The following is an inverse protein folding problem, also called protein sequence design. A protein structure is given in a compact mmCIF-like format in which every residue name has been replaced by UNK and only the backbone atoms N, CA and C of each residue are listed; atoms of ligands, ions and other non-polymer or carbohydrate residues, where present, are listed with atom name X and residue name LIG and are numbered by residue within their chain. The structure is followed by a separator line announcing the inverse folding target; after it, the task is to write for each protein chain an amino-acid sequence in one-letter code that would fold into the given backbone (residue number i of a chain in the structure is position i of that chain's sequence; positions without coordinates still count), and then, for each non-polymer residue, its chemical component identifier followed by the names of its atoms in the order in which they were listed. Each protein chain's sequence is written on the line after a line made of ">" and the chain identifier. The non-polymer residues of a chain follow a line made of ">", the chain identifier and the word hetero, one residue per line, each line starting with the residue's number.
data_IF_132606823629
#
_entry.id   IF_132606823629
#
_cell.length_a   1.000
_cell.length_b   1.000
_cell.length_c   1.000
_cell.angle_alpha   90.00
_cell.angle_beta   90.00
_cell.angle_gamma   90.00
#
_symmetry.space_group_name_H-M   'P 1'
#
loop_
_entity.id
_entity.type
_entity.pdbx_description
1 polymer ?
#
# COMPACT_ATOMS: atom_id res chain seq x y z
N UNK A 1 -0.36 26.73 3.72
CA UNK A 1 0.87 26.85 3.43
C UNK A 1 1.50 25.93 3.61
N UNK A 2 2.65 25.28 2.51
CA UNK A 2 3.30 24.14 2.63
C UNK A 2 4.50 24.28 2.89
N UNK A 3 5.24 24.46 4.27
CA UNK A 3 6.58 24.72 4.72
C UNK A 3 7.46 23.44 4.16
N UNK A 4 8.34 23.72 3.03
CA UNK A 4 9.49 22.88 2.54
C UNK A 4 10.14 22.71 3.60
N UNK A 5 11.02 21.52 4.34
CA UNK A 5 12.07 21.15 4.74
C UNK A 5 13.04 21.56 4.12
N UNK A 6 14.31 21.84 4.53
CA UNK A 6 14.99 22.30 4.29
C UNK A 6 16.03 20.89 3.23
N UNK A 7 16.73 21.49 2.21
CA UNK A 7 17.45 20.46 1.68
C UNK A 7 18.82 20.07 2.32
N UNK A 8 19.11 18.89 2.44
CA UNK A 8 20.97 18.53 2.92
C UNK A 8 21.87 18.76 1.85
N UNK A 9 23.03 19.51 2.31
CA UNK A 9 24.02 19.86 1.09
C UNK A 9 24.29 18.73 0.59
N UNK A 10 24.51 18.56 -0.52
CA UNK A 10 25.56 18.27 -1.98
C UNK A 10 26.96 18.08 -1.53
N UNK A 11 27.60 17.15 -1.56
CA UNK A 11 29.08 17.27 -1.58
C UNK A 11 29.20 16.66 -2.58
N UNK A 12 29.83 17.17 -3.41
CA UNK A 12 30.73 17.30 -4.98
C UNK A 12 32.30 17.37 -4.67
N UNK A 13 32.83 16.37 -5.16
CA UNK A 13 34.45 15.83 -5.47
C UNK A 13 35.20 17.18 -6.50
N UNK A 14 35.63 17.73 -6.71
CA UNK A 14 36.44 18.55 -7.68
C UNK A 14 37.88 17.61 -8.48
N UNK A 15 37.49 18.02 -9.88
CA UNK A 15 38.50 17.53 -10.47
C UNK A 15 39.62 18.27 -10.79
N UNK A 16 41.09 17.96 -10.55
CA UNK A 16 41.76 18.77 -11.15
C UNK A 16 43.09 17.95 -11.87
N UNK A 17 43.34 18.68 -13.24
CA UNK A 17 44.51 18.03 -14.23
C UNK A 17 46.16 18.74 -13.88
N UNK A 18 46.75 17.71 -14.05
CA UNK A 18 47.92 18.12 -14.60
C UNK A 18 48.97 16.81 -14.96
N UNK A 19 49.74 17.40 -16.07
CA UNK A 19 50.53 16.67 -17.25
C UNK A 19 52.14 16.34 -17.21
N UNK A 20 52.34 15.63 -17.65
CA UNK A 20 53.81 15.26 -18.65
C UNK A 20 55.03 15.18 -17.73
N UNK A 21 55.60 13.84 -18.14
CA UNK A 21 56.78 13.67 -19.02
C UNK A 21 57.79 12.77 -17.98
N UNK A 22 57.77 11.58 -18.39
CA UNK A 22 59.33 10.83 -18.88
C UNK A 22 60.65 10.67 -18.01
N UNK A 23 61.02 9.21 -17.72
CA UNK A 23 62.30 8.68 -18.17
C UNK A 23 62.10 7.52 -16.96
N UNK A 24 63.10 6.22 -17.82
CA UNK A 24 63.63 5.21 -17.26
C UNK A 24 64.72 5.27 -16.26
N UNK A 25 64.33 4.58 -15.32
CA UNK A 25 65.45 3.57 -14.60
C UNK A 25 65.05 3.07 -13.08
N UNK A 26 65.20 0.99 -13.61
CA UNK A 26 65.99 0.42 -12.95
C UNK A 26 65.46 0.29 -11.31
N UNK A 27 65.06 -1.64 -11.07
CA UNK A 27 65.72 -2.07 -9.69
C UNK A 27 64.75 -2.27 -9.01
N UNK A 28 64.50 -3.56 -8.31
CA UNK A 28 64.21 -4.07 -7.37
C UNK A 28 62.36 -3.94 -6.52
N UNK A 29 61.96 -5.16 -7.19
CA UNK A 29 60.73 -5.62 -6.35
C UNK A 29 60.57 -5.52 -4.82
N UNK A 30 60.56 -4.44 -4.30
CA UNK A 30 59.60 -4.47 -3.07
C UNK A 30 58.04 -4.26 -3.20
N UNK A 31 57.03 -4.89 -2.56
CA UNK A 31 55.90 -4.65 -2.81
C UNK A 31 55.44 -4.03 -1.45
N UNK A 32 55.30 -2.77 -1.41
CA UNK A 32 54.74 -2.00 0.01
C UNK A 32 53.22 -2.14 -0.51
N UNK A 33 52.69 -3.13 0.07
CA UNK A 33 51.03 -3.40 0.01
C UNK A 33 50.50 -1.87 -0.15
N UNK A 34 50.05 -1.28 -1.14
CA UNK A 34 48.95 -0.18 -1.43
C UNK A 34 47.91 -0.22 -0.23
N UNK A 35 47.53 0.53 0.64
CA UNK A 35 46.65 0.59 1.54
C UNK A 35 45.23 0.09 0.97
N UNK A 36 44.65 -0.87 0.29
CA UNK A 36 43.38 -1.24 0.22
C UNK A 36 42.22 -0.83 0.77
N UNK A 37 41.95 0.40 -0.11
CA UNK A 37 40.93 0.78 0.01
C UNK A 37 39.69 0.14 0.48
N UNK A 38 39.43 0.17 1.94
CA UNK A 38 37.99 -0.35 2.42
C UNK A 38 37.10 -0.59 0.82
N UNK A 39 36.65 -2.05 0.43
CA UNK A 39 35.27 -1.98 -0.09
C UNK A 39 34.14 -0.91 0.11
N UNK A 40 33.89 0.46 -0.82
CA UNK A 40 33.01 1.59 -0.34
C UNK A 40 31.73 1.04 -0.04
N UNK A 41 31.11 -0.02 -0.16
CA UNK A 41 29.92 -0.27 0.30
C UNK A 41 29.75 -0.44 1.91
N UNK A 42 31.34 -0.48 2.42
CA UNK A 42 30.79 -1.26 3.44
C UNK A 42 30.80 0.50 4.59
N UNK A 43 30.96 1.59 3.95
CA UNK A 43 31.09 2.68 4.67
C UNK A 43 29.42 3.41 4.16
N UNK A 44 29.39 3.35 3.03
CA UNK A 44 28.02 3.43 2.85
C UNK A 44 26.61 2.78 3.90
N UNK A 45 27.17 1.80 3.99
CA UNK A 45 25.91 0.98 4.69
C UNK A 45 26.11 1.48 5.80
N UNK A 46 27.20 0.74 6.94
CA UNK A 46 27.33 1.33 8.49
C UNK A 46 27.26 2.75 8.60
N UNK A 47 27.59 3.82 7.74
CA UNK A 47 27.23 5.14 8.50
C UNK A 47 25.92 5.66 7.52
N UNK A 48 25.43 5.07 6.59
CA UNK A 48 24.03 5.94 6.12
C UNK A 48 23.32 5.51 5.91
N UNK A 49 22.95 4.00 4.90
CA UNK A 49 21.42 3.45 5.31
C UNK A 49 20.93 3.20 6.26
N UNK A 50 21.59 2.80 7.16
CA UNK A 50 21.20 2.31 8.53
C UNK A 50 20.39 3.36 9.00
N UNK A 51 21.38 4.58 9.57
CA UNK A 51 20.80 5.67 9.98
C UNK A 51 19.81 6.32 9.16
N UNK A 52 19.72 6.56 7.61
CA UNK A 52 18.60 6.36 7.14
C UNK A 52 16.76 6.08 7.24
N UNK A 53 17.60 4.49 6.89
CA UNK A 53 16.40 3.76 7.88
C UNK A 53 15.23 3.63 8.60
N UNK A 54 16.46 4.14 10.08
CA UNK A 54 16.24 4.36 11.43
C UNK A 54 15.61 5.62 11.25
N UNK A 55 15.77 7.06 10.19
CA UNK A 55 15.23 8.30 10.34
C UNK A 55 13.89 7.88 9.89
N UNK A 56 13.68 7.75 9.15
CA UNK A 56 12.36 7.24 8.29
C UNK A 56 11.34 6.99 8.75
N UNK A 57 11.68 5.70 9.69
CA UNK A 57 10.94 4.69 10.39
C UNK A 57 10.40 5.47 11.39
N UNK A 58 11.12 6.49 11.89
CA UNK A 58 10.79 7.29 13.06
C UNK A 58 10.28 8.46 12.89
N UNK A 59 10.15 8.89 11.49
CA UNK A 59 9.60 9.89 10.91
C UNK A 59 8.44 9.74 10.07
N UNK A 60 8.21 8.50 10.11
CA UNK A 60 6.91 7.99 9.24
C UNK A 60 6.20 7.42 10.27
N UNK A 61 6.23 7.13 11.46
CA UNK A 61 5.68 6.40 12.65
C UNK A 61 4.87 7.22 12.97
N UNK A 62 5.45 8.56 13.29
CA UNK A 62 4.80 9.66 14.24
C UNK A 62 3.83 10.19 13.29
N UNK A 63 4.25 10.27 12.00
CA UNK A 63 2.94 11.42 10.96
C UNK A 63 2.08 10.25 10.62
N UNK A 64 2.18 8.76 10.32
CA UNK A 64 0.70 7.94 10.26
C UNK A 64 0.22 8.23 11.43
N UNK A 65 0.88 7.58 12.60
CA UNK A 65 -0.06 7.94 13.84
C UNK A 65 -0.59 9.44 13.70
N UNK A 66 -0.35 9.96 14.07
CA UNK A 66 -1.23 11.77 13.88
C UNK A 66 -2.26 11.78 13.11
N UNK A 67 -1.89 11.11 11.83
CA UNK A 67 -2.68 11.28 10.87
C UNK A 67 -4.14 10.31 10.75
N UNK A 68 -3.82 9.35 10.74
CA UNK A 68 -5.06 8.27 11.13
C UNK A 68 -5.99 8.71 12.40
N UNK A 69 -5.92 8.90 12.94
CA UNK A 69 -7.46 9.33 14.15
C UNK A 69 -8.08 10.62 13.66
N UNK A 70 -7.34 11.46 12.26
CA UNK A 70 -7.89 12.67 12.07
C UNK A 70 -8.57 13.22 10.94
N UNK A 71 -8.06 12.06 9.86
CA UNK A 71 -8.72 11.81 8.65
C UNK A 71 -9.61 10.71 8.20
N UNK A 72 -10.31 11.24 6.86
CA UNK A 72 -10.65 9.62 6.78
C UNK A 72 -9.97 8.95 6.08
N UNK A 73 -10.03 7.28 6.07
CA UNK A 73 -9.37 5.89 5.41
C UNK A 73 -8.92 6.49 3.86
N UNK A 74 -9.72 7.07 2.71
CA UNK A 74 -9.23 7.50 2.09
C UNK A 74 -8.29 8.66 1.95
N UNK A 75 -8.35 9.54 2.62
CA UNK A 75 -7.15 10.39 2.82
C UNK A 75 -6.02 10.26 3.24
N UNK A 76 -6.04 9.05 4.50
CA UNK A 76 -5.01 8.66 4.99
C UNK A 76 -3.87 7.31 3.83
N UNK A 77 -4.70 7.21 2.86
CA UNK A 77 -4.16 5.98 1.82
C UNK A 77 -3.31 6.55 0.59
N UNK A 78 -4.44 8.11 0.60
CA UNK A 78 -3.97 9.19 -0.83
C UNK A 78 -2.38 9.18 -0.20
N UNK A 79 -2.34 9.81 1.13
CA UNK A 79 -0.90 10.00 1.99
C UNK A 79 -0.25 8.96 1.81
N UNK A 80 -0.38 7.93 2.46
CA UNK A 80 0.32 6.51 1.99
C UNK A 80 1.23 7.14 0.90
N UNK A 81 0.54 6.38 -0.04
CA UNK A 81 0.87 6.37 -1.38
C UNK A 81 2.14 7.89 -1.96
N UNK A 82 1.11 8.83 -1.56
CA UNK A 82 2.18 9.64 -1.75
C UNK A 82 3.57 9.90 -1.25
N UNK A 83 3.60 9.57 0.19
CA UNK A 83 5.46 9.41 0.78
C UNK A 83 5.80 8.17 0.28
N UNK A 84 5.13 7.05 -0.40
CA UNK A 84 5.90 5.93 -0.51
C UNK A 84 6.40 6.27 -2.43
N UNK A 85 5.69 6.86 -2.65
CA UNK A 85 6.09 7.49 -3.68
C UNK A 85 7.54 8.58 -3.68
N UNK A 86 7.56 9.44 -2.39
CA UNK A 86 8.19 10.47 -2.46
C UNK A 86 9.47 10.02 -2.23
N UNK A 87 9.54 8.55 -1.38
CA UNK A 87 11.09 7.81 -1.10
C UNK A 87 11.40 7.70 -1.73
N UNK A 88 10.35 6.52 -2.88
CA UNK A 88 11.22 5.84 -3.75
C UNK A 88 11.70 6.71 -4.97
N UNK A 89 11.03 7.88 -5.08
CA UNK A 89 12.26 9.30 -5.93
C UNK A 89 13.54 9.29 -5.31
N UNK A 90 13.32 9.35 -4.12
CA UNK A 90 14.21 9.95 -3.30
C UNK A 90 15.58 8.71 -3.82
N UNK A 91 15.33 7.69 -3.20
CA UNK A 91 15.43 6.39 -3.09
C UNK A 91 16.45 6.68 -4.99
N UNK A 92 15.74 6.53 -5.88
CA UNK A 92 16.24 6.93 -7.17
C UNK A 92 17.35 7.80 -7.53
N UNK A 93 17.22 8.60 -6.84
CA UNK A 93 17.53 10.02 -6.88
C UNK A 93 19.10 9.61 -6.41
N UNK A 94 19.38 9.79 -4.84
CA UNK A 94 20.33 9.95 -4.53
C UNK A 94 21.02 8.83 -3.41
N UNK A 95 20.38 7.20 -4.12
CA UNK A 95 20.64 6.35 -2.64
C UNK A 95 21.52 5.02 -4.04
N UNK A 96 21.79 3.89 -3.31
CA UNK A 96 22.39 3.20 -4.39
C UNK A 96 21.09 2.08 -4.15
N UNK A 97 19.93 2.37 -5.34
CA UNK A 97 18.81 1.96 -5.82
C UNK A 97 18.74 0.10 -5.57
N UNK A 98 19.54 -0.51 -5.99
CA UNK A 98 19.88 -1.85 -6.03
C UNK A 98 19.55 -2.58 -4.31
N UNK A 99 20.74 -1.68 -3.41
CA UNK A 99 20.69 -1.97 -1.71
C UNK A 99 19.46 -1.67 -1.35
N UNK A 100 19.27 -0.39 -1.45
CA UNK A 100 18.30 0.89 -0.29
C UNK A 100 16.72 0.67 -0.70
N UNK A 101 16.66 0.16 -2.16
CA UNK A 101 14.97 0.30 -2.57
C UNK A 101 13.92 -0.82 -1.52
N UNK A 102 14.57 -1.86 -1.58
CA UNK A 102 13.11 -2.62 -0.48
C UNK A 102 13.31 -2.72 0.73
N UNK A 103 14.51 -2.14 1.54
CA UNK A 103 14.19 -1.78 2.69
C UNK A 103 13.76 -0.53 3.24
N UNK A 104 13.42 0.40 2.04
CA UNK A 104 12.37 1.11 2.75
C UNK A 104 11.31 1.19 2.04
N UNK A 105 11.03 -0.03 1.05
CA UNK A 105 9.94 -0.03 1.01
C UNK A 105 9.25 -1.03 1.84
N UNK A 106 9.83 -1.58 2.48
CA UNK A 106 9.62 -2.54 4.05
C UNK A 106 9.20 -1.57 4.72
N UNK A 107 10.51 -0.56 5.28
CA UNK A 107 10.02 0.44 6.34
C UNK A 107 8.64 0.78 6.06
N UNK A 108 8.44 1.50 4.84
CA UNK A 108 7.10 2.53 4.68
C UNK A 108 5.88 1.71 4.62
N UNK A 109 5.59 0.46 4.05
CA UNK A 109 5.04 -0.85 4.24
C UNK A 109 4.76 -0.73 5.50
N UNK A 110 5.23 -1.16 6.62
CA UNK A 110 5.33 -1.50 8.26
C UNK A 110 4.66 -0.31 8.48
N UNK A 111 5.22 0.63 8.45
CA UNK A 111 4.95 2.10 9.08
C UNK A 111 3.29 2.84 8.33
N UNK A 112 3.06 3.02 7.55
CA UNK A 112 1.76 3.18 6.84
C UNK A 112 0.99 2.10 6.98
N UNK A 113 1.28 0.85 6.39
CA UNK A 113 0.07 -0.12 6.31
C UNK A 113 -0.04 -1.52 7.18
N UNK A 114 0.96 -2.24 7.66
CA UNK A 114 1.36 -3.06 8.00
C UNK A 114 0.93 -3.14 9.38
N UNK A 115 1.27 -2.10 10.35
CA UNK A 115 0.51 -1.76 11.40
C UNK A 115 -0.71 -1.13 11.99
N UNK A 116 -1.37 -0.56 10.57
CA UNK A 116 -2.57 -0.06 11.06
C UNK A 116 -3.73 -0.59 9.86
N UNK A 117 -3.53 -1.88 8.98
CA UNK A 117 -4.87 -1.99 8.09
C UNK A 117 -5.80 -2.40 8.63
N UNK A 118 -5.88 -2.86 10.11
CA UNK A 118 -7.15 -4.04 10.55
C UNK A 118 -7.44 -2.52 11.16
N UNK A 119 -7.35 -1.41 12.13
CA UNK A 119 -8.11 -0.05 12.12
C UNK A 119 -8.58 0.45 10.58
N UNK A 120 -7.73 0.45 9.35
CA UNK A 120 -8.37 1.25 8.28
C UNK A 120 -9.76 -0.07 7.75
N UNK A 121 -9.66 -0.76 8.34
CA UNK A 121 -10.64 -1.66 7.42
C UNK A 121 -12.09 -1.57 8.02
N UNK A 122 -11.58 -1.42 9.41
CA UNK A 122 -12.68 -1.38 10.58
C UNK A 122 -13.41 -0.36 10.80
N UNK A 123 -12.64 0.80 10.06
CA UNK A 123 -13.34 2.00 10.14
C UNK A 123 -14.80 2.40 10.31
N UNK A 124 -15.50 2.67 11.29
CA UNK A 124 -16.77 2.38 10.75
C UNK A 124 -17.24 3.20 9.34
N UNK A 125 -16.55 4.56 9.18
CA UNK A 125 -17.06 5.75 8.56
C UNK A 125 -16.69 5.47 6.66
N UNK A 126 -15.39 5.25 6.70
CA UNK A 126 -14.61 5.38 5.81
C UNK A 126 -13.82 4.22 5.29
N UNK A 127 -14.13 2.97 6.19
CA UNK A 127 -13.25 2.26 6.21
C UNK A 127 -13.88 1.15 5.17
N UNK A 128 -13.76 -0.52 5.00
CA UNK A 128 -14.37 -1.32 3.97
C UNK A 128 -15.46 -1.33 3.86
N UNK A 129 -16.95 -1.39 5.01
CA UNK A 129 -17.73 -1.79 5.22
C UNK A 129 -18.15 0.00 4.17
N UNK A 130 -17.83 0.89 4.68
CA UNK A 130 -18.62 2.46 3.92
C UNK A 130 -18.72 2.46 2.56
N UNK A 131 -16.90 2.19 2.40
CA UNK A 131 -16.19 1.96 0.81
C UNK A 131 -17.42 1.03 -0.15
N UNK A 132 -17.55 -0.20 0.57
CA UNK A 132 -18.68 -1.31 -0.20
C UNK A 132 -19.90 -0.56 -0.36
N UNK A 133 -20.68 -0.09 0.53
CA UNK A 133 -22.19 0.28 0.53
C UNK A 133 -21.97 1.66 -0.22
N UNK A 134 -21.20 2.16 -0.40
CA UNK A 134 -21.65 3.50 -1.28
C UNK A 134 -20.56 3.48 -2.33
N UNK A 135 -20.06 2.33 -2.85
CA UNK A 135 -19.07 1.96 -4.03
C UNK A 135 -18.28 2.81 -4.15
N UNK A 136 -17.40 3.47 -3.41
CA UNK A 136 -15.74 4.22 -3.60
C UNK A 136 -15.20 3.36 -4.15
N UNK A 137 -15.20 3.11 -5.48
CA UNK A 137 -14.36 2.51 -6.14
C UNK A 137 -13.25 2.68 -6.06
N UNK A 138 -12.32 3.96 -6.14
CA UNK A 138 -11.06 4.81 -6.38
C UNK A 138 -10.71 4.29 -4.81
N UNK A 139 -11.32 4.19 -3.52
CA UNK A 139 -10.40 4.82 -2.49
C UNK A 139 -10.31 2.73 -2.28
N UNK A 140 -11.19 1.92 -2.68
CA UNK A 140 -10.92 0.32 -2.69
C UNK A 140 -10.34 0.18 -3.50
N UNK A 141 -9.83 0.28 -4.81
CA UNK A 141 -8.75 0.27 -5.63
C UNK A 141 -7.31 0.45 -5.07
N UNK A 142 -7.20 1.89 -4.89
CA UNK A 142 -6.44 1.98 -3.50
C UNK A 142 -5.90 1.54 -2.61
N UNK A 143 -6.97 1.14 -1.66
CA UNK A 143 -6.66 0.11 -0.67
C UNK A 143 -6.21 -1.09 -1.25
N UNK A 144 -6.74 -1.51 -1.84
CA UNK A 144 -6.20 -2.91 -2.54
C UNK A 144 -4.81 -3.06 -2.82
N UNK A 145 -4.39 -1.87 -3.32
CA UNK A 145 -3.44 -2.05 -4.46
C UNK A 145 -1.48 -1.42 -3.46
N UNK A 146 -2.62 -0.93 -1.90
CA UNK A 146 -1.50 -0.98 -0.85
C UNK A 146 -1.27 -1.72 -0.17
N UNK A 147 -2.76 -2.49 0.25
CA UNK A 147 -3.02 -3.86 0.56
C UNK A 147 -2.42 -5.27 0.37
N UNK A 148 -2.06 -5.54 -1.14
CA UNK A 148 -1.43 -6.30 -1.71
C UNK A 148 -0.64 -7.15 -1.53
N UNK A 149 0.54 -6.36 -0.70
CA UNK A 149 1.57 -7.22 -0.13
C UNK A 149 1.22 -7.84 1.73
N UNK A 150 -0.05 -7.56 1.49
CA UNK A 150 -0.07 -8.43 3.30
C UNK A 150 -1.51 -9.28 3.28
N UNK A 151 -1.27 -10.37 2.92
CA UNK A 151 -2.05 -11.73 2.50
C UNK A 151 -3.01 -11.63 3.37
N UNK A 152 -2.73 -11.56 4.48
CA UNK A 152 -4.27 -11.07 5.67
C UNK A 152 -4.81 -10.00 5.97
N UNK A 153 -4.84 -8.75 5.25
CA UNK A 153 -5.02 -7.85 5.32
C UNK A 153 -6.18 -8.09 3.84
N UNK A 154 -5.88 -8.69 3.32
CA UNK A 154 -6.94 -9.75 1.82
C UNK A 154 -7.95 -10.28 2.07
N UNK A 155 -7.14 -10.75 3.21
CA UNK A 155 -8.42 -11.93 3.51
C UNK A 155 -9.60 -11.25 4.53
N UNK A 156 -8.91 -10.11 5.19
CA UNK A 156 -10.27 -9.37 5.68
C UNK A 156 -11.12 -8.88 4.96
N UNK A 157 -10.58 -7.75 3.63
CA UNK A 157 -11.55 -7.49 2.99
C UNK A 157 -12.40 -8.03 2.63
N UNK A 158 -11.94 -9.16 2.17
CA UNK A 158 -12.79 -10.41 1.80
C UNK A 158 -13.65 -10.92 2.50
N UNK A 159 -13.65 -10.58 4.12
CA UNK A 159 -14.50 -11.32 4.98
C UNK A 159 -15.52 -10.16 5.01
N UNK A 160 -14.86 -8.95 4.70
CA UNK A 160 -15.64 -7.94 5.44
C UNK A 160 -17.00 -7.15 3.78
N UNK A 161 -16.03 -7.80 2.95
CA UNK A 161 -17.03 -7.84 1.52
C UNK A 161 -18.04 -9.38 1.21
N UNK A 162 -17.92 -9.85 2.40
CA UNK A 162 -18.60 -10.84 2.14
C UNK A 162 -19.50 -10.51 3.41
N UNK A 163 -19.65 -9.83 4.48
CA UNK A 163 -20.82 -9.03 5.77
C UNK A 163 -21.39 -8.49 5.05
N UNK A 164 -20.83 -7.08 3.86
CA UNK A 164 -21.44 -6.63 3.69
C UNK A 164 -22.54 -6.81 2.44
N UNK A 165 -22.30 -8.10 1.63
CA UNK A 165 -23.19 -8.63 0.66
C UNK A 165 -24.39 -9.05 1.89
N UNK A 166 -24.06 -10.27 2.31
CA UNK A 166 -25.09 -10.68 3.29
C UNK A 166 -26.32 -9.65 3.84
N UNK A 167 -25.47 -8.23 4.80
CA UNK A 167 -26.25 -7.56 5.32
C UNK A 167 -27.29 -6.86 4.29
N UNK A 168 -26.84 -6.75 3.27
CA UNK A 168 -27.92 -6.17 1.55
C UNK A 168 -28.72 -6.67 1.33
N UNK A 169 -28.33 -8.10 1.45
CA UNK A 169 -29.26 -9.10 1.16
C UNK A 169 -30.94 -9.11 2.16
N UNK A 170 -29.97 -9.31 3.61
CA UNK A 170 -31.37 -9.46 4.67
C UNK A 170 -31.93 -8.01 4.51
N UNK A 171 -31.78 -6.98 4.21
CA UNK A 171 -31.87 -5.91 4.40
C UNK A 171 -33.05 -5.86 3.23
N UNK A 172 -33.04 -6.29 1.87
CA UNK A 172 -33.86 -6.44 1.15
C UNK A 172 -34.60 -7.43 1.35
N UNK A 173 -34.75 -8.63 2.11
CA UNK A 173 -35.47 -9.84 2.28
C UNK A 173 -36.26 -8.83 3.52
N UNK A 174 -35.96 -7.87 4.43
CA UNK A 174 -36.68 -7.07 5.51
C UNK A 174 -37.68 -6.28 4.65
N UNK A 175 -37.11 -5.77 3.84
CA UNK A 175 -38.29 -4.73 3.05
C UNK A 175 -39.02 -5.27 2.75
N UNK A 176 -40.81 -4.59 3.42
CA UNK A 176 -42.16 -5.42 3.39
C UNK A 176 -42.21 -4.86 1.65
N UNK A 177 -41.99 -3.93 1.28
CA UNK A 177 -42.11 -3.52 -0.09
C UNK A 177 -41.65 -4.07 -1.14
N UNK A 178 -40.70 -5.16 -0.64
CA UNK A 178 -40.28 -6.12 -1.97
C UNK A 178 -41.03 -7.49 -1.56
N UNK A 179 -41.15 -7.96 -0.21
CA UNK A 179 -41.98 -9.06 0.72
C UNK A 179 -43.03 -9.63 -0.39
N UNK A 180 -44.07 -8.42 -1.01
CA UNK A 180 -44.86 -8.52 -1.51
C UNK A 180 -45.22 -8.76 -3.03
N UNK A 181 -43.62 -7.95 -3.55
CA UNK A 181 -44.06 -7.87 -5.19
C UNK A 181 -42.42 -8.58 -5.47
N UNK A 182 -42.86 -10.22 -6.16
CA UNK A 182 -41.42 -11.03 -6.52
C UNK A 182 -40.61 -9.96 -7.39
N UNK A 183 -41.54 -9.25 -8.00
CA UNK A 183 -40.54 -8.76 -9.97
C UNK A 183 -39.75 -7.50 -9.11
N UNK A 184 -40.10 -7.06 -8.18
CA UNK A 184 -39.80 -5.78 -7.56
C UNK A 184 -38.43 -6.78 -6.53
N UNK A 185 -38.32 -7.50 -6.13
CA UNK A 185 -37.03 -8.08 -4.93
C UNK A 185 -36.29 -8.48 -6.18
N UNK A 186 -37.00 -9.74 -7.21
CA UNK A 186 -35.69 -9.87 -7.85
C UNK A 186 -34.82 -8.55 -8.91
N UNK A 187 -36.00 -7.65 -9.28
CA UNK A 187 -35.06 -6.38 -9.91
C UNK A 187 -33.95 -5.58 -9.06
N UNK A 188 -34.45 -5.62 -8.14
CA UNK A 188 -33.35 -4.69 -6.91
C UNK A 188 -32.16 -5.69 -5.95
N UNK A 189 -32.71 -7.34 -6.42
CA UNK A 189 -31.47 -7.75 -6.01
C UNK A 189 -30.90 -8.42 -7.18
N UNK A 190 -30.87 -8.45 -8.66
CA UNK A 190 -29.75 -8.07 -9.79
C UNK A 190 -29.13 -6.69 -9.95
N UNK A 191 -29.98 -5.28 -9.41
CA UNK A 191 -29.22 -4.32 -9.66
C UNK A 191 -27.74 -4.32 -7.80
N UNK A 192 -28.18 -5.37 -7.06
CA UNK A 192 -27.20 -5.22 -5.67
C UNK A 192 -26.16 -5.83 -6.57
N UNK A 193 -26.51 -7.17 -7.16
CA UNK A 193 -25.46 -8.34 -7.67
C UNK A 193 -24.77 -6.92 -8.99
N UNK A 194 -24.67 -6.60 -9.88
CA UNK A 194 -24.14 -5.51 -10.50
C UNK A 194 -23.55 -4.90 -10.03
N UNK A 195 -23.98 -4.00 -8.90
CA UNK A 195 -23.05 -3.11 -8.00
C UNK A 195 -21.63 -3.85 -7.76
N UNK A 196 -22.27 -4.86 -6.77
CA UNK A 196 -20.89 -5.83 -6.00
C UNK A 196 -19.91 -6.20 -7.47
N UNK A 197 -20.68 -6.60 -8.26
CA UNK A 197 -19.29 -6.82 -9.65
C UNK A 197 -19.05 -6.38 -10.13
N UNK A 198 -19.62 -4.46 -10.20
CA UNK A 198 -18.66 -3.59 -10.64
C UNK A 198 -17.44 -3.34 -9.76
N UNK A 199 -18.03 -2.92 -8.43
CA UNK A 199 -16.81 -2.72 -8.01
C UNK A 199 -15.58 -3.83 -7.26
N UNK A 200 -16.41 -4.66 -7.70
CA UNK A 200 -15.19 -6.12 -7.61
C UNK A 200 -14.19 -6.01 -8.95
N UNK A 201 -14.97 -5.93 -9.50
CA UNK A 201 -14.14 -5.82 -11.36
C UNK A 201 -13.30 -4.80 -10.88
N UNK A 202 -13.84 -3.11 -10.79
CA UNK A 202 -13.05 -1.91 -10.97
C UNK A 202 -11.82 -1.74 -9.87
N UNK A 203 -12.01 -2.48 -8.54
CA UNK A 203 -11.34 -2.05 -7.93
C UNK A 203 -9.70 -2.92 -7.80
N UNK A 204 -10.49 -4.44 -7.44
CA UNK A 204 -9.64 -5.41 -7.20
C UNK A 204 -8.58 -6.16 -8.80
N UNK A 205 -9.16 -5.23 -9.73
CA UNK A 205 -8.36 -5.46 -11.16
C UNK A 205 -9.18 -6.76 -11.29
N UNK A 206 -9.70 -6.94 -10.91
CA UNK A 206 -10.35 -8.14 -12.32
C UNK A 206 -9.96 -9.59 -11.06
N UNK A 207 -9.53 -10.00 -10.25
CA UNK A 207 -9.36 -10.72 -9.33
C UNK A 207 -10.93 -11.65 -9.49
N UNK A 208 -9.36 -12.91 -9.75
CA UNK A 208 -10.92 -14.23 -9.61
C UNK A 208 -11.34 -14.56 -8.87
N UNK A 209 -10.44 -14.71 -7.27
CA UNK A 209 -10.72 -15.00 -6.00
C UNK A 209 -11.59 -14.23 -5.74
N UNK A 210 -11.95 -12.58 -5.70
CA UNK A 210 -12.69 -11.92 -5.08
C UNK A 210 -14.03 -12.05 -5.55
N UNK A 211 -13.55 -11.96 -7.45
CA UNK A 211 -15.35 -12.26 -7.82
C UNK A 211 -16.01 -13.95 -7.76
N UNK A 212 -15.38 -14.71 -7.31
CA UNK A 212 -15.18 -16.20 -7.24
C UNK A 212 -16.25 -16.35 -5.99
N UNK A 213 -15.43 -15.44 -4.81
CA UNK A 213 -16.23 -15.53 -3.03
C UNK A 213 -17.25 -14.56 -2.90
N UNK A 214 -16.86 -13.44 -3.87
CA UNK A 214 -18.83 -13.05 -4.14
C UNK A 214 -19.63 -13.56 -4.99
N UNK A 215 -19.24 -14.24 -5.56
CA UNK A 215 -20.39 -15.47 -6.29
C UNK A 215 -21.09 -16.46 -5.04
N UNK A 216 -19.99 -16.96 -4.51
CA UNK A 216 -19.97 -17.74 -3.35
C UNK A 216 -20.94 -16.96 -2.60
N UNK A 217 -20.40 -15.98 -2.10
CA UNK A 217 -21.86 -15.38 -0.87
C UNK A 217 -22.94 -14.83 -1.38
N UNK A 218 -23.08 -14.44 -2.26
CA UNK A 218 -24.71 -14.41 -2.80
C UNK A 218 -25.38 -15.89 -2.42
N UNK A 219 -25.00 -16.57 -3.35
CA UNK A 219 -24.99 -17.79 -3.07
C UNK A 219 -25.57 -17.98 -1.74
N UNK A 220 -24.93 -17.98 -0.85
CA UNK A 220 -24.66 -18.21 0.52
C UNK A 220 -25.98 -17.58 1.49
N UNK A 221 -25.84 -16.19 0.88
CA UNK A 221 -26.92 -15.80 1.69
C UNK A 221 -28.57 -15.76 1.03
N UNK A 222 -28.20 -16.17 -0.29
CA UNK A 222 -29.98 -16.37 -0.53
C UNK A 222 -30.17 -17.73 0.15
N UNK A 223 -29.50 -19.10 -0.27
CA UNK A 223 -29.68 -19.93 0.41
C UNK A 223 -29.93 -20.01 1.96
N UNK A 224 -29.26 -19.00 2.77
CA UNK A 224 -29.67 -19.22 4.45
C UNK A 224 -31.03 -18.13 4.63
N UNK A 225 -31.50 -18.27 3.79
CA UNK A 225 -32.69 -17.22 4.22
C UNK A 225 -34.33 -18.46 3.61
N UNK A 226 -35.26 -18.30 4.47
CA UNK A 226 -36.25 -19.13 4.78
C UNK A 226 -37.44 -18.86 3.83
N UNK A 227 -37.29 -17.45 3.11
CA UNK A 227 -38.27 -16.76 2.28
C UNK A 227 -37.62 -17.33 0.50
N UNK A 228 -36.62 -17.50 0.72
CA UNK A 228 -35.99 -17.81 -0.59
C UNK A 228 -35.92 -18.93 -1.35
N UNK A 229 -36.39 -19.61 -0.36
CA UNK A 229 -36.19 -21.62 -0.34
C UNK A 229 -37.21 -22.20 -1.10
N UNK A 230 -38.61 -21.19 -1.03
CA UNK A 230 -40.08 -22.17 -1.28
C UNK A 230 -40.48 -21.22 -2.73
#
# INVERSE_FOLDING_TARGET
>A
GYRTGPPLPASSPSSSSISDRNTSNRSSLGSVGEPTRPPSSNVYYSWFEVNYLALIRDFYTREANEYIDRHTVGEYLEKADSRMRQEKRRVETYMDRTQTMSKVQEVLDYVWIGRHYKTLIQQENSGCKAMFAQARVSELRLMYSLFSRIPEALTDIATVKQECISAAIADLVADETTVNAPVRFVEKLLALRERFERVVSQAFGGSLEFSNQMKVAFEKSLNNDPKCAH
#
